data_IF_342294201164
#
_entry.id   IF_342294201164
#
_cell.length_a   1.000
_cell.length_b   1.000
_cell.length_c   1.000
_cell.angle_alpha   90.00
_cell.angle_beta   90.00
_cell.angle_gamma   90.00
#
_symmetry.space_group_name_H-M   'P 1'
#
loop_
_entity.id
_entity.type
_entity.pdbx_description
1 polymer ?
#
# COMPACT_ATOMS: atom_id res chain seq x y z
N UNK A 1 -14.84 -12.51 24.29
CA UNK A 1 -15.37 -11.83 22.99
C UNK A 1 -14.30 -11.48 22.44
N UNK A 2 -13.12 -11.03 22.68
CA UNK A 2 -11.88 -10.66 22.04
C UNK A 2 -11.14 -11.88 21.51
N UNK A 3 -11.41 -13.50 22.14
CA UNK A 3 -10.76 -14.30 21.13
C UNK A 3 -11.37 -15.20 20.06
N UNK A 4 -12.99 -14.64 20.27
CA UNK A 4 -13.97 -15.19 18.83
C UNK A 4 -13.67 -14.36 17.69
N UNK A 5 -13.13 -12.65 17.77
CA UNK A 5 -12.86 -12.34 16.97
C UNK A 5 -11.51 -12.59 16.40
N UNK A 6 -10.26 -12.98 17.18
CA UNK A 6 -9.09 -13.05 16.79
C UNK A 6 -9.41 -14.71 15.42
N UNK A 7 -10.56 -15.37 15.85
CA UNK A 7 -10.71 -16.89 14.97
C UNK A 7 -11.05 -16.48 13.90
N UNK A 8 -12.08 -15.77 13.82
CA UNK A 8 -12.87 -14.94 12.82
C UNK A 8 -11.49 -14.32 11.49
N UNK A 9 -10.75 -13.65 11.83
CA UNK A 9 -9.71 -13.06 11.55
C UNK A 9 -8.74 -14.39 11.28
N UNK A 10 -8.29 -14.99 11.74
CA UNK A 10 -7.75 -16.60 11.20
C UNK A 10 -8.30 -17.16 10.48
N UNK A 11 -9.75 -18.03 10.50
CA UNK A 11 -9.99 -18.46 9.59
C UNK A 11 -10.61 -17.35 8.28
N UNK A 12 -10.97 -16.24 8.24
CA UNK A 12 -10.26 -15.57 6.93
C UNK A 12 -9.25 -15.23 6.36
N UNK A 13 -8.35 -15.08 6.67
CA UNK A 13 -6.98 -15.24 6.33
C UNK A 13 -6.63 -16.56 6.07
N UNK A 14 -6.86 -17.77 6.78
CA UNK A 14 -7.04 -18.69 5.94
C UNK A 14 -7.54 -19.00 5.10
N UNK A 15 -8.40 -18.49 4.58
CA UNK A 15 -9.51 -18.94 3.67
C UNK A 15 -9.11 -18.01 2.58
N UNK A 16 -8.71 -17.20 2.37
CA UNK A 16 -7.96 -16.13 1.22
C UNK A 16 -6.74 -15.99 1.15
N UNK A 17 -5.93 -17.11 2.11
CA UNK A 17 -4.74 -17.65 1.87
C UNK A 17 -3.70 -17.13 -0.05
N UNK A 18 -5.04 -18.13 -0.70
CA UNK A 18 -4.24 -18.02 -2.19
C UNK A 18 -5.01 -17.01 -2.52
N UNK A 19 -5.56 -16.64 -2.49
CA UNK A 19 -5.89 -15.49 -3.18
C UNK A 19 -4.99 -14.07 -2.55
N UNK A 20 -4.72 -13.89 -1.61
CA UNK A 20 -3.95 -12.87 -1.19
C UNK A 20 -2.15 -13.24 -1.84
N UNK A 21 -2.11 -14.50 -1.97
CA UNK A 21 -0.50 -14.70 -2.30
C UNK A 21 -1.02 -14.59 -3.98
N UNK A 22 -1.89 -14.97 -4.15
CA UNK A 22 -2.17 -14.41 -5.98
C UNK A 22 -2.10 -12.93 -6.04
N UNK A 23 -2.33 -12.14 -5.14
CA UNK A 23 -2.95 -10.55 -5.66
C UNK A 23 -1.52 -9.63 -5.15
N UNK A 24 -0.40 -10.37 -4.32
CA UNK A 24 0.63 -10.07 -3.81
C UNK A 24 1.66 -10.35 -5.56
N UNK A 25 1.24 -11.64 -5.61
CA UNK A 25 1.98 -11.66 -7.00
C UNK A 25 1.87 -10.87 -8.22
N UNK A 26 0.71 -10.52 -8.55
CA UNK A 26 0.53 -9.71 -9.56
C UNK A 26 0.57 -8.69 -9.28
N UNK A 27 0.62 -7.98 -7.88
CA UNK A 27 1.65 -6.41 -7.78
C UNK A 27 3.02 -6.64 -7.77
N UNK A 28 3.57 -7.44 -7.55
CA UNK A 28 4.98 -7.80 -7.42
C UNK A 28 5.34 -7.50 -9.04
N UNK A 29 4.92 -8.30 -9.84
CA UNK A 29 4.78 -8.42 -11.24
C UNK A 29 5.13 -7.15 -11.87
N UNK A 30 4.53 -5.89 -11.37
CA UNK A 30 4.73 -5.03 -11.87
C UNK A 30 5.94 -3.74 -11.33
N UNK A 31 7.02 -3.51 -12.11
CA UNK A 31 7.95 -3.10 -11.86
C UNK A 31 7.85 -1.17 -12.08
N UNK A 32 8.00 -0.69 -10.07
CA UNK A 32 7.86 0.58 -9.96
C UNK A 32 8.45 1.21 -9.32
N UNK A 33 9.90 1.41 -10.00
CA UNK A 33 10.94 2.03 -9.63
C UNK A 33 10.46 3.67 -10.20
N UNK A 34 10.42 4.66 -9.41
CA UNK A 34 10.36 5.98 -9.76
C UNK A 34 11.16 6.22 -11.40
N UNK A 35 10.32 7.21 -12.05
CA UNK A 35 11.07 7.24 -13.61
C UNK A 35 10.76 8.76 -14.10
N UNK A 36 10.75 9.00 -15.40
CA UNK A 36 10.31 10.15 -15.42
C UNK A 36 8.74 10.83 -15.82
N UNK A 37 8.54 11.61 -15.10
CA UNK A 37 7.20 12.04 -14.98
C UNK A 37 6.26 12.50 -16.48
N UNK A 38 5.32 11.88 -17.06
CA UNK A 38 4.79 12.12 -17.75
C UNK A 38 3.13 12.54 -17.45
N UNK A 39 2.26 12.84 -18.17
CA UNK A 39 0.74 13.61 -18.36
C UNK A 39 0.27 12.16 -17.61
N UNK A 40 -0.25 12.64 -16.39
CA UNK A 40 -1.21 11.04 -16.01
C UNK A 40 -0.54 10.18 -14.75
N UNK A 41 0.88 10.57 -15.06
CA UNK A 41 2.12 9.64 -14.26
C UNK A 41 2.95 10.59 -13.60
N UNK A 42 2.55 11.28 -12.88
CA UNK A 42 3.77 12.20 -12.05
C UNK A 42 5.15 11.63 -11.54
N UNK A 43 4.78 10.18 -11.27
CA UNK A 43 6.41 9.96 -10.99
C UNK A 43 6.55 8.60 -11.82
N UNK A 44 6.16 8.72 -12.81
CA UNK A 44 6.41 8.08 -14.40
C UNK A 44 5.41 6.58 -14.50
N UNK A 45 5.63 6.23 -15.45
CA UNK A 45 4.82 4.96 -16.29
C UNK A 45 4.91 3.52 -15.09
N UNK A 46 5.72 3.27 -14.35
CA UNK A 46 5.84 2.18 -13.33
C UNK A 46 4.95 2.53 -12.11
N UNK A 47 5.29 3.85 -11.35
CA UNK A 47 4.10 3.33 -10.30
C UNK A 47 2.86 3.76 -10.76
N UNK A 48 2.77 4.32 -11.66
CA UNK A 48 1.36 4.65 -12.03
C UNK A 48 0.94 3.50 -12.44
N UNK A 49 1.45 1.91 -12.74
CA UNK A 49 0.78 1.15 -13.23
C UNK A 49 0.36 0.13 -12.38
N UNK A 50 1.54 0.18 -11.42
CA UNK A 50 1.20 -0.07 -9.64
C UNK A 50 0.40 0.02 -9.32
N UNK A 51 -0.26 1.41 -8.47
CA UNK A 51 -1.20 2.18 -8.24
C UNK A 51 -2.28 1.81 -9.30
N UNK A 52 -2.53 1.87 -10.52
CA UNK A 52 -3.92 1.08 -11.27
C UNK A 52 -4.08 -0.39 -11.07
N UNK A 53 -2.77 -0.79 -10.81
CA UNK A 53 -3.16 -2.97 -10.41
C UNK A 53 -3.66 -2.85 -8.80
N UNK A 54 -3.14 -2.11 -7.89
CA UNK A 54 -3.39 -1.77 -6.80
C UNK A 54 -4.68 -1.65 -6.89
N UNK A 55 -5.27 -0.53 -7.31
CA UNK A 55 -6.86 -0.59 -7.50
C UNK A 55 -7.55 -1.37 -8.55
N UNK A 56 -7.07 -1.54 -9.19
CA UNK A 56 -7.77 -2.67 -9.92
C UNK A 56 -7.77 -4.03 -8.65
N UNK A 57 -6.63 -4.72 -8.00
CA UNK A 57 -7.20 -5.61 -6.95
C UNK A 57 -8.34 -5.02 -6.04
N UNK A 58 -8.16 -4.06 -5.73
CA UNK A 58 -9.06 -3.17 -4.33
C UNK A 58 -10.45 -3.33 -5.18
N UNK A 59 -10.49 -2.72 -6.49
CA UNK A 59 -12.26 -3.24 -7.24
C UNK A 59 -12.13 -4.65 -7.19
N UNK A 60 -11.43 -5.22 -7.25
CA UNK A 60 -12.36 -6.92 -7.70
C UNK A 60 -12.71 -7.65 -6.00
N UNK A 61 -11.67 -7.18 -5.30
CA UNK A 61 -12.04 -7.24 -3.56
C UNK A 61 -13.66 -6.62 -3.84
N UNK A 62 -14.06 -5.46 -4.34
CA UNK A 62 -15.73 -5.35 -3.98
C UNK A 62 -15.13 -3.98 -3.36
N UNK A 63 -14.26 -3.39 -3.24
CA UNK A 63 -14.36 -1.82 -2.41
C UNK A 63 -14.57 -0.57 -3.46
N UNK A 64 -14.78 0.28 -2.79
CA UNK A 64 -15.01 1.85 -4.13
C UNK A 64 -13.43 2.31 -3.97
N UNK A 65 -12.90 2.68 -5.00
CA UNK A 65 -11.62 2.94 -5.36
C UNK A 65 -11.63 4.10 -6.17
N UNK A 66 -10.71 5.03 -5.94
CA UNK A 66 -10.44 5.93 -6.73
C UNK A 66 -8.57 6.46 -6.94
N UNK A 67 -8.58 7.07 -8.18
CA UNK A 67 -7.23 7.60 -8.43
C UNK A 67 -7.46 9.00 -8.83
N UNK A 68 -6.64 9.43 -7.99
CA UNK A 68 -6.06 10.69 -7.98
C UNK A 68 -5.18 11.67 -8.77
N UNK A 69 -5.26 11.56 -9.98
CA UNK A 69 -4.73 12.21 -11.15
C UNK A 69 -3.71 11.26 -11.14
N UNK A 70 -3.19 10.02 -10.55
CA UNK A 70 -1.93 9.49 -10.96
C UNK A 70 -1.16 9.90 -9.60
N UNK A 71 -1.50 10.38 -8.71
CA UNK A 71 -0.28 11.29 -7.77
C UNK A 71 -0.60 9.94 -6.14
N UNK A 72 -1.71 10.02 -5.96
CA UNK A 72 -2.27 8.41 -5.07
C UNK A 72 -3.63 8.03 -5.16
N UNK A 73 -3.99 7.38 -4.95
CA UNK A 73 -5.06 6.36 -4.63
C UNK A 73 -5.63 6.14 -3.43
N UNK A 74 -7.10 5.75 -3.85
CA UNK A 74 -7.60 4.95 -2.49
C UNK A 74 -8.44 3.71 -2.72
N UNK A 75 -8.91 3.09 -1.32
CA UNK A 75 -9.92 1.89 -0.86
C UNK A 75 -10.69 2.01 -0.05
N UNK A 76 -12.08 2.22 0.20
CA UNK A 76 -12.86 2.18 0.87
C UNK A 76 -13.67 1.07 0.85
N UNK A 77 -14.53 0.88 1.96
CA UNK A 77 -15.68 -0.23 1.79
C UNK A 77 -16.84 0.32 1.31
N UNK A 78 -17.27 1.79 1.53
CA UNK A 78 -18.37 2.72 0.98
C UNK A 78 -18.20 4.31 0.94
N UNK A 79 -18.92 4.82 1.12
CA UNK A 79 -18.87 6.46 0.58
C UNK A 79 -18.29 7.02 1.82
N UNK A 80 -17.72 8.04 1.80
CA UNK A 80 -16.96 8.79 2.58
C UNK A 80 -18.01 10.35 2.40
N UNK A 81 -18.81 10.81 2.61
CA UNK A 81 -19.32 12.21 2.75
C UNK A 81 -18.45 12.81 3.07
N UNK A 82 -18.90 14.29 2.32
CA UNK A 82 -18.01 15.64 2.32
C UNK A 82 -17.90 16.19 4.17
N UNK A 83 -16.88 16.50 4.73
CA UNK A 83 -16.85 16.84 6.24
C UNK A 83 -16.58 15.78 7.13
N UNK A 84 -16.86 14.37 6.35
CA UNK A 84 -16.75 12.97 7.32
C UNK A 84 -15.83 13.22 8.05
N UNK A 85 -15.61 12.74 9.04
CA UNK A 85 -14.20 12.17 9.98
C UNK A 85 -14.41 10.71 9.89
N UNK A 86 -12.98 10.22 9.07
CA UNK A 86 -12.21 9.11 8.51
C UNK A 86 -10.95 8.78 9.46
N UNK A 87 -10.56 7.21 9.32
CA UNK A 87 -9.51 6.95 9.65
C UNK A 87 -8.82 6.42 8.46
N UNK A 88 -7.74 6.36 8.19
CA UNK A 88 -6.67 5.75 7.30
C UNK A 88 -6.15 4.83 7.68
N UNK A 89 -5.46 3.91 6.81
CA UNK A 89 -3.55 3.43 6.67
C UNK A 89 -3.57 4.08 5.15
N UNK A 90 -2.20 4.05 5.23
CA UNK A 90 -1.41 4.45 3.75
C UNK A 90 0.10 3.26 3.82
N UNK A 91 -0.06 3.11 3.02
CA UNK A 91 1.11 1.57 2.25
C UNK A 91 1.06 2.65 0.78
N UNK A 92 2.43 1.74 0.01
CA UNK A 92 2.74 2.56 -1.22
C UNK A 92 3.09 1.38 -2.13
N UNK A 93 2.80 1.87 -3.21
CA UNK A 93 3.56 0.93 -4.75
C UNK A 93 4.98 0.85 -5.06
N UNK A 94 5.23 2.12 -5.31
CA UNK A 94 6.58 2.51 -5.44
C UNK A 94 7.91 1.20 -5.02
N UNK A 95 8.51 1.20 -5.51
CA UNK A 95 9.81 0.45 -5.07
C UNK A 95 11.55 0.93 -5.25
N UNK A 96 12.71 0.71 -4.11
CA UNK A 96 13.70 1.08 -4.43
C UNK A 96 14.26 0.43 -5.73
N UNK A 97 15.05 0.86 -6.69
CA UNK A 97 16.16 -0.24 -7.84
C UNK A 97 16.40 -1.07 -7.22
N UNK A 98 16.29 -2.67 -7.83
CA UNK A 98 16.28 -3.84 -7.20
C UNK A 98 17.57 -4.01 -7.03
N UNK A 99 18.81 -3.16 -7.68
CA UNK A 99 20.06 -3.76 -7.24
C UNK A 99 20.57 -4.86 -7.53
N UNK A 100 21.51 -5.51 -7.40
CA UNK A 100 22.56 -6.55 -7.71
C UNK A 100 22.28 -7.71 -6.84
N UNK A 101 22.18 -8.99 -7.04
CA UNK A 101 22.87 -10.41 -6.59
C UNK A 101 21.24 -11.21 -6.45
N UNK A 102 20.10 -10.41 -7.19
CA UNK A 102 19.27 -11.75 -7.08
C UNK A 102 19.49 -13.02 -8.27
N UNK A 103 19.19 -13.94 -7.55
CA UNK A 103 19.00 -15.20 -8.35
C UNK A 103 18.24 -15.39 -9.70
N UNK A 104 17.05 -14.75 -9.29
CA UNK A 104 15.88 -14.72 -10.38
C UNK A 104 15.33 -13.28 -10.40
N UNK A 105 14.47 -13.04 -11.23
CA UNK A 105 13.76 -11.58 -11.75
C UNK A 105 12.63 -11.66 -10.39
N UNK A 106 13.49 -10.10 -9.47
CA UNK A 106 12.89 -9.20 -8.53
C UNK A 106 11.37 -8.98 -9.09
N UNK A 107 10.78 -9.07 -9.77
CA UNK A 107 9.77 -9.30 -10.04
C UNK A 107 8.65 -10.22 -10.67
N UNK A 108 9.24 -11.44 -10.35
CA UNK A 108 9.20 -12.54 -10.16
C UNK A 108 8.82 -13.11 -8.80
N UNK A 109 7.74 -12.98 -8.08
CA UNK A 109 7.55 -13.17 -7.15
C UNK A 109 7.66 -15.68 -6.83
N UNK A 110 8.98 -15.52 -5.87
CA UNK A 110 8.64 -16.99 -5.28
C UNK A 110 8.29 -17.11 -4.33
N UNK A 111 7.79 -18.43 -3.77
CA UNK A 111 7.78 -19.06 -2.89
C UNK A 111 8.68 -20.31 -2.62
N UNK A 112 9.50 -19.95 -1.82
CA UNK A 112 10.78 -20.75 -1.45
C UNK A 112 11.09 -20.87 0.03
N UNK A 113 10.94 -22.61 0.68
CA UNK A 113 10.89 -22.77 2.22
C UNK A 113 10.10 -21.55 2.71
N UNK A 114 9.10 -21.28 2.56
CA UNK A 114 7.87 -20.60 3.57
C UNK A 114 8.16 -18.94 3.29
N UNK A 115 8.70 -18.89 2.47
CA UNK A 115 9.17 -17.38 2.18
C UNK A 115 8.49 -17.01 1.12
N UNK A 116 8.16 -15.79 0.88
CA UNK A 116 7.89 -14.90 -0.57
C UNK A 116 8.89 -13.75 -0.56
N UNK A 117 9.71 -13.96 -1.68
CA UNK A 117 10.72 -13.55 -2.45
C UNK A 117 10.45 -12.84 -3.50
N UNK A 118 10.74 -11.54 -3.47
CA UNK A 118 10.84 -10.39 -4.55
C UNK A 118 10.96 -9.34 -3.92
N UNK A 119 11.31 -8.01 -4.96
CA UNK A 119 11.41 -6.43 -4.82
C UNK A 119 10.04 -6.34 -4.41
N UNK A 120 9.61 -5.54 -3.54
CA UNK A 120 8.16 -4.94 -3.09
C UNK A 120 7.64 -6.35 -1.90
N UNK A 121 7.77 -7.09 -2.26
CA UNK A 121 7.01 -8.42 -1.16
C UNK A 121 7.01 -7.96 0.22
N UNK A 122 7.91 -6.89 0.89
CA UNK A 122 7.63 -6.72 2.24
C UNK A 122 8.14 -5.20 2.43
N UNK A 123 8.08 -4.18 1.64
CA UNK A 123 8.22 -3.28 1.64
C UNK A 123 8.13 -2.75 0.22
N UNK A 124 6.61 -2.07 -0.42
CA UNK A 124 5.61 -2.25 0.63
C UNK A 124 4.04 -3.19 0.01
N UNK A 125 4.00 -3.91 -1.43
CA UNK A 125 3.65 -4.43 -1.88
C UNK A 125 2.13 -5.15 -1.18
N UNK A 126 3.41 -6.36 -0.15
CA UNK A 126 2.22 -7.19 0.91
C UNK A 126 1.38 -6.75 1.90
N UNK A 127 2.08 -6.05 2.36
CA UNK A 127 1.37 -4.93 3.61
C UNK A 127 0.48 -4.17 3.00
N UNK A 128 0.37 -4.12 1.50
CA UNK A 128 -0.69 -2.97 0.80
C UNK A 128 -2.07 -4.03 1.00
N UNK A 129 -1.38 -5.05 0.38
CA UNK A 129 -2.89 -6.29 -0.64
C UNK A 129 -3.40 -6.62 1.16
N UNK A 130 -2.14 -7.00 2.15
CA UNK A 130 -2.94 -7.42 3.41
C UNK A 130 -4.20 -6.54 3.58
N UNK A 131 -3.52 -5.42 4.05
CA UNK A 131 -4.94 -4.12 4.30
C UNK A 131 -5.66 -4.12 3.10
N UNK A 132 -6.24 -3.94 1.71
CA UNK A 132 -7.14 -4.36 1.03
C UNK A 132 -7.83 -5.59 1.50
N UNK A 133 -7.54 -6.76 1.83
CA UNK A 133 -8.39 -7.98 2.71
C UNK A 133 -8.69 -7.50 3.88
N UNK A 134 -7.87 -6.35 4.88
CA UNK A 134 -8.37 -6.40 6.20
C UNK A 134 -9.64 -5.33 5.79
N UNK A 135 -9.89 -4.61 4.51
CA UNK A 135 -11.10 -3.72 4.59
C UNK A 135 -12.47 -4.92 4.20
N UNK A 136 -11.99 -5.43 2.98
CA UNK A 136 -13.15 -7.10 2.62
C UNK A 136 -13.37 -7.90 4.07
N UNK A 137 -12.23 -8.02 4.41
CA UNK A 137 -12.89 -8.87 6.07
C UNK A 137 -14.15 -7.57 6.80
N UNK A 138 -13.65 -6.29 6.79
CA UNK A 138 -14.48 -5.50 7.22
C UNK A 138 -15.52 -5.17 6.90
N UNK A 139 -15.62 -5.22 5.63
CA UNK A 139 -16.85 -5.40 4.44
C UNK A 139 -17.95 -6.49 4.94
N UNK A 140 -17.20 -7.59 4.53
CA UNK A 140 -18.20 -9.06 4.51
C UNK A 140 -18.50 -9.04 5.89
N UNK A 141 -17.77 -9.05 7.34
CA UNK A 141 -18.08 -9.24 8.88
C UNK A 141 -19.41 -8.30 8.98
N UNK A 142 -19.70 -6.94 8.03
CA UNK A 142 -20.49 -6.28 8.62
C UNK A 142 -20.24 -5.30 9.59
N UNK A 143 -18.97 -5.49 9.84
CA UNK A 143 -18.41 -3.97 11.36
C UNK A 143 -19.17 -2.86 11.14
N UNK A 144 -19.77 -2.77 11.81
CA UNK A 144 -19.72 -1.22 12.07
C UNK A 144 -19.14 -0.47 12.78
N UNK A 145 -18.30 0.11 11.88
CA UNK A 145 -17.00 1.24 12.40
C UNK A 145 -17.94 2.45 13.09
N UNK A 146 -17.53 3.28 13.95
CA UNK A 146 -17.62 4.85 13.77
C UNK A 146 -17.04 5.59 13.34
N UNK A 147 -15.83 5.70 12.56
CA UNK A 147 -15.47 5.98 11.46
C UNK A 147 -15.08 5.56 10.72
N UNK A 148 -15.30 5.61 8.84
CA UNK A 148 -15.09 4.47 7.86
C UNK A 148 -13.77 5.10 8.03
N UNK A 149 -13.48 3.71 7.12
CA UNK A 149 -11.57 3.62 7.01
C UNK A 149 -11.22 3.38 5.50
N UNK A 150 -10.76 4.43 5.29
CA UNK A 150 -10.00 4.63 3.83
C UNK A 150 -7.94 3.81 3.79
N UNK A 151 -8.23 2.64 3.23
CA UNK A 151 -6.88 2.49 2.46
C UNK A 151 -6.09 3.52 1.60
N UNK A 152 -5.37 4.42 2.08
CA UNK A 152 -4.78 5.28 0.59
C UNK A 152 -3.10 4.82 0.36
N UNK A 153 -3.42 5.17 -1.16
CA UNK A 153 -2.00 3.57 -1.91
C UNK A 153 -1.34 4.90 -2.67
N UNK A 154 -0.02 5.00 -2.08
CA UNK A 154 1.03 5.92 -2.43
C UNK A 154 1.60 5.53 -4.02
N UNK A 155 2.29 6.19 -4.68
CA UNK A 155 3.62 5.20 -5.23
C UNK A 155 4.74 6.71 -5.72
N UNK A 156 4.50 7.47 -4.49
CA UNK A 156 6.11 7.96 -4.17
C UNK A 156 7.04 8.25 -3.05
N UNK A 157 6.37 7.15 -1.87
CA UNK A 157 6.77 7.04 -0.84
C UNK A 157 8.47 6.86 -1.14
N UNK A 158 8.92 6.05 -1.67
CA UNK A 158 10.82 5.66 -1.66
C UNK A 158 11.63 6.63 -1.76
N UNK A 159 10.99 7.97 -2.53
CA UNK A 159 11.64 8.92 -3.40
C UNK A 159 11.34 10.29 -2.20
N UNK A 160 10.41 11.17 -2.43
CA UNK A 160 10.34 12.20 -1.65
C UNK A 160 8.62 12.21 -1.22
N UNK A 161 7.57 11.45 -1.24
CA UNK A 161 6.42 11.34 -0.64
C UNK A 161 5.57 12.92 -1.07
N UNK A 162 6.00 13.12 -2.63
CA UNK A 162 4.98 14.12 -2.83
C UNK A 162 3.62 13.36 -3.08
N UNK A 163 2.85 12.40 -3.27
CA UNK A 163 1.75 11.69 -3.25
C UNK A 163 1.07 12.12 -1.86
N UNK A 164 2.00 12.10 -1.08
CA UNK A 164 1.53 12.60 0.47
C UNK A 164 0.94 14.01 0.42
N UNK A 165 2.07 14.91 0.15
CA UNK A 165 1.79 15.98 -0.39
C UNK A 165 0.35 16.85 -0.95
N UNK A 166 0.51 15.70 -2.57
CA UNK A 166 -0.66 16.29 -3.27
C UNK A 166 -1.84 15.68 -2.37
N UNK A 167 -2.09 14.57 -1.89
CA UNK A 167 -3.41 14.17 -0.95
C UNK A 167 -3.99 15.44 -0.35
N UNK A 168 -2.49 15.56 0.54
CA UNK A 168 -2.69 16.57 1.73
C UNK A 168 -3.35 18.17 1.31
N UNK A 169 -3.14 18.53 0.02
CA UNK A 169 -3.58 19.84 -0.68
C UNK A 169 -4.59 19.54 -0.70
N UNK A 170 -4.92 18.72 -1.43
CA UNK A 170 -6.53 18.72 -2.17
C UNK A 170 -7.49 17.71 -1.21
N UNK A 171 -7.62 17.09 -0.19
CA UNK A 171 -8.29 16.29 -0.01
C UNK A 171 -7.82 16.45 1.47
N UNK A 172 -9.12 15.88 2.68
CA UNK A 172 -9.42 16.42 3.91
C UNK A 172 -8.51 15.24 4.77
N UNK A 173 -7.27 16.14 5.89
CA UNK A 173 -6.80 14.53 6.18
C UNK A 173 -7.80 13.81 7.18
N UNK A 174 -7.47 12.54 7.27
CA UNK A 174 -7.81 11.75 8.17
C UNK A 174 -7.63 12.04 10.00
N UNK A 175 -8.58 11.18 10.62
CA UNK A 175 -8.15 11.85 11.84
C UNK A 175 -7.94 10.82 12.51
N UNK A 176 -7.01 9.72 11.86
CA UNK A 176 -6.11 9.17 12.05
C UNK A 176 -5.46 8.42 11.30
N UNK A 177 -4.36 8.18 11.14
CA UNK A 177 -3.35 7.33 10.43
C UNK A 177 -2.41 6.72 10.66
N UNK A 178 -2.27 5.29 10.26
CA UNK A 178 -1.34 4.62 10.53
C UNK A 178 -0.90 3.73 9.19
N UNK A 179 0.94 3.29 9.32
CA UNK A 179 1.45 2.61 8.35
C UNK A 179 1.72 1.10 8.56
N UNK A 180 1.22 0.17 7.62
CA UNK A 180 1.29 -1.76 7.98
C UNK A 180 2.92 -1.70 7.62
N UNK A 181 3.68 -0.40 7.25
CA UNK A 181 5.27 -0.21 6.14
C UNK A 181 6.15 -0.26 7.98
N UNK A 182 6.02 -1.20 8.65
CA UNK A 182 7.04 -1.47 9.44
C UNK A 182 7.39 -2.78 10.37
N UNK A 183 8.38 -3.33 11.14
CA UNK A 183 8.27 -4.37 11.91
C UNK A 183 7.64 -3.86 13.02
N UNK A 184 6.86 -5.59 13.60
CA UNK A 184 6.76 -5.38 14.90
C UNK A 184 7.74 -5.23 16.01
N UNK A 185 7.35 -4.69 17.34
CA UNK A 185 6.22 -4.34 17.90
C UNK A 185 6.37 -2.77 16.94
N UNK A 186 4.14 -2.07 17.03
CA UNK A 186 4.06 -1.05 16.62
C UNK A 186 4.81 -0.35 17.30
N UNK A 187 5.51 0.93 16.24
CA UNK A 187 6.08 2.03 16.52
C UNK A 187 5.27 3.22 16.29
N UNK A 188 5.86 3.94 17.95
CA UNK A 188 4.44 5.14 17.66
C UNK A 188 5.57 6.61 17.38
N UNK A 189 6.50 6.15 17.05
CA UNK A 189 7.98 7.38 16.96
C UNK A 189 9.00 7.35 16.16
N UNK A 190 9.42 7.84 15.37
CA UNK A 190 10.70 8.11 14.58
C UNK A 190 11.73 9.14 15.05
N UNK A 191 12.67 8.55 14.69
CA UNK A 191 13.78 9.50 14.39
C UNK A 191 14.08 10.17 12.81
N UNK A 192 14.10 11.62 13.07
CA UNK A 192 14.38 12.88 11.86
C UNK A 192 15.80 12.17 11.39
N UNK A 193 15.52 11.78 9.96
CA UNK A 193 16.63 11.53 8.77
C UNK A 193 16.84 13.17 8.26
N UNK A 194 18.55 12.87 7.83
CA UNK A 194 19.30 13.94 7.62
C UNK A 194 19.85 13.43 6.63
N UNK A 195 20.23 13.23 4.84
CA UNK A 195 21.37 13.21 4.49
C UNK A 195 21.63 14.34 3.65
N UNK A 196 23.50 14.25 3.41
CA UNK A 196 24.05 15.17 2.43
C UNK A 196 25.26 14.94 2.06
N UNK A 197 25.54 15.69 1.42
CA UNK A 197 26.77 15.40 0.20
C UNK A 197 27.77 16.12 0.55
N UNK A 198 28.70 15.79 0.70
CA UNK A 198 30.24 17.00 1.06
C UNK A 198 30.85 16.72 -0.39
N UNK A 199 31.00 17.87 -0.73
CA UNK A 199 31.49 17.62 -2.24
C UNK A 199 32.89 18.92 -1.86
N UNK A 200 34.38 18.21 -2.42
CA UNK A 200 35.28 18.91 -2.28
C UNK A 200 35.35 20.01 -3.58
N UNK A 201 35.95 21.27 -3.48
CA UNK A 201 36.14 21.98 -4.69
C UNK A 201 37.58 21.39 -5.21
N UNK A 202 37.50 20.87 -6.30
CA UNK A 202 38.45 20.53 -7.31
C UNK A 202 39.44 21.84 -8.06
#
# INVERSE_FOLDING_TARGET
>A
MLDSRWASIDAFAENNRDNILRDITRLVAVPSVEGTPEPGAPFGKGPKAALDKALEIAAELGLDTHNAEGYIGWAQTGPIADGQKYLATITHTDVVPEGNGWTQDPFQMEIRDGWMIGRGVADDKGPMVATLYALKFLKEEGVSLRYPIRALVGDNEETHMHDVDYYLANYPAPVFCFTPDAEFPVCNGEKGHFDGKLVSPV
#
